data_IF_779166063197
#
_entry.id   IF_779166063197
#
_cell.length_a   1.000
_cell.length_b   1.000
_cell.length_c   1.000
_cell.angle_alpha   90.00
_cell.angle_beta   90.00
_cell.angle_gamma   90.00
#
_symmetry.space_group_name_H-M   'P 1'
#
loop_
_entity.id
_entity.type
_entity.pdbx_description
1 polymer ?
#
# COMPACT_ATOMS: atom_id res chain seq x y z
N UNK A 1 -9.56 6.21 3.09
CA UNK A 1 -9.99 5.00 3.15
C UNK A 1 -11.66 4.69 2.02
N UNK A 2 -11.72 3.63 1.56
CA UNK A 2 -13.44 3.29 0.92
C UNK A 2 -14.32 2.96 1.84
N UNK A 3 -15.38 3.40 1.49
CA UNK A 3 -16.46 3.28 2.18
C UNK A 3 -16.78 1.83 1.62
N UNK A 4 -17.86 1.39 2.81
CA UNK A 4 -18.24 -0.41 2.15
C UNK A 4 -18.76 -0.61 1.49
N UNK A 5 -20.21 0.75 0.82
CA UNK A 5 -20.48 0.21 -0.46
C UNK A 5 -19.83 0.15 -1.44
N UNK A 6 -19.05 0.63 -1.59
CA UNK A 6 -17.97 1.12 -2.43
C UNK A 6 -17.05 0.50 -3.05
N UNK A 7 -16.41 -0.60 -1.70
CA UNK A 7 -15.70 -1.80 -1.44
C UNK A 7 -15.71 -2.76 -3.31
N UNK A 8 -14.30 -3.60 -3.53
CA UNK A 8 -14.98 -4.05 -4.52
C UNK A 8 -14.90 -3.63 -6.35
N UNK A 9 -15.30 -2.18 -6.05
CA UNK A 9 -15.25 -1.71 -7.34
C UNK A 9 -13.99 -1.37 -8.33
N UNK A 10 -12.93 -1.81 -7.72
CA UNK A 10 -11.73 -0.67 -8.36
C UNK A 10 -11.21 0.23 -7.69
N UNK A 11 -12.38 1.07 -6.97
CA UNK A 11 -12.05 2.59 -6.66
C UNK A 11 -11.12 2.80 -5.53
N UNK A 12 -10.45 2.15 -5.09
CA UNK A 12 -9.02 1.96 -4.16
C UNK A 12 -8.04 1.78 -5.06
N UNK A 13 -8.15 1.50 -6.00
CA UNK A 13 -6.42 1.43 -7.40
C UNK A 13 -6.84 2.66 -8.02
N UNK A 14 -8.15 3.16 -8.04
CA UNK A 14 -8.32 3.92 -9.13
C UNK A 14 -7.69 5.74 -7.78
N UNK A 15 -8.67 5.74 -6.36
CA UNK A 15 -7.66 6.65 -6.12
C UNK A 15 -6.41 6.64 -6.33
N UNK A 16 -5.82 5.30 -5.65
CA UNK A 16 -4.65 5.40 -5.84
C UNK A 16 -3.02 5.70 -6.80
N UNK A 17 -3.65 5.21 -8.16
CA UNK A 17 -3.40 5.62 -9.56
C UNK A 17 -3.32 7.12 -9.49
N UNK A 18 -4.42 7.90 -8.92
CA UNK A 18 -5.03 9.69 -9.52
C UNK A 18 -3.94 9.93 -8.48
N UNK A 19 -3.84 9.75 -7.34
CA UNK A 19 -3.24 10.49 -6.03
C UNK A 19 -1.61 10.60 -6.54
N UNK A 20 -0.75 9.45 -7.64
CA UNK A 20 0.35 9.14 -8.10
C UNK A 20 0.70 10.08 -9.08
N UNK A 21 -0.24 9.99 -9.88
CA UNK A 21 -0.28 10.28 -11.74
C UNK A 21 0.52 11.44 -11.60
N UNK A 22 0.43 12.74 -10.73
CA UNK A 22 1.29 14.18 -11.11
C UNK A 22 2.46 14.23 -10.39
N UNK A 23 2.92 13.01 -9.63
CA UNK A 23 3.86 13.04 -8.61
C UNK A 23 5.01 12.82 -9.37
N UNK A 24 6.06 13.38 -8.96
CA UNK A 24 7.86 13.71 -9.83
C UNK A 24 8.82 12.69 -8.16
N UNK A 25 8.47 12.35 -7.90
CA UNK A 25 9.32 11.44 -6.94
C UNK A 25 9.63 10.23 -7.64
N UNK A 26 10.77 9.67 -7.56
CA UNK A 26 11.56 8.83 -7.82
C UNK A 26 10.57 7.03 -7.72
N UNK A 27 9.63 7.14 -5.94
CA UNK A 27 9.41 6.17 -5.61
C UNK A 27 8.49 6.84 -4.82
N UNK A 28 7.22 5.77 -4.77
CA UNK A 28 6.59 5.53 -3.76
C UNK A 28 6.63 4.74 -2.46
N UNK A 29 6.60 4.93 -1.36
CA UNK A 29 6.53 4.27 -0.36
C UNK A 29 4.89 3.80 0.59
N UNK A 30 4.64 2.74 1.08
CA UNK A 30 3.68 2.73 1.79
C UNK A 30 4.14 1.85 2.99
N UNK A 31 3.27 1.76 4.05
CA UNK A 31 3.19 0.67 5.39
C UNK A 31 2.04 -0.02 5.51
N UNK A 32 2.38 -1.21 5.78
CA UNK A 32 1.09 -1.98 5.59
C UNK A 32 1.30 -3.04 6.41
N UNK A 33 -0.39 -3.64 7.50
CA UNK A 33 -0.05 -4.38 8.51
C UNK A 33 -0.26 -5.69 7.82
N UNK A 34 0.82 -6.88 7.60
CA UNK A 34 0.81 -7.62 7.09
C UNK A 34 -0.36 -8.62 7.53
N UNK A 35 -0.85 -8.66 8.68
CA UNK A 35 -2.18 -9.39 9.31
C UNK A 35 -3.19 -8.98 8.87
N UNK A 36 -3.32 -7.67 8.23
CA UNK A 36 -5.00 -7.52 7.72
C UNK A 36 -5.09 -8.05 6.77
N UNK A 37 -6.87 -7.91 7.02
CA UNK A 37 -7.40 -8.64 6.33
C UNK A 37 -6.63 -10.67 5.53
N UNK A 38 -6.15 -11.00 6.51
CA UNK A 38 -5.75 -12.30 6.10
C UNK A 38 -4.68 -12.10 5.43
N UNK A 39 -3.90 -10.96 5.49
CA UNK A 39 -3.05 -10.81 4.37
C UNK A 39 -3.36 -10.37 3.19
N UNK A 40 -4.54 -10.48 2.80
CA UNK A 40 -5.26 -9.70 1.36
C UNK A 40 -4.69 -8.65 1.18
N UNK A 41 -4.51 -7.39 1.95
CA UNK A 41 -4.26 -6.32 1.82
C UNK A 41 -2.74 -6.22 1.54
N UNK A 42 -1.99 -6.74 1.60
CA UNK A 42 -0.42 -6.80 1.22
C UNK A 42 0.02 -7.43 0.04
N UNK A 43 -0.62 -8.56 -0.49
CA UNK A 43 -0.70 -9.13 -1.37
C UNK A 43 -1.55 -8.43 -2.65
N UNK A 44 -2.46 -7.57 -2.31
CA UNK A 44 -3.03 -6.64 -3.11
C UNK A 44 -2.13 -5.38 -3.62
N UNK A 45 -1.18 -4.73 -2.57
CA UNK A 45 0.11 -4.33 -3.10
C UNK A 45 0.71 -4.65 -4.16
N UNK A 46 0.90 -5.48 -3.71
CA UNK A 46 2.20 -6.45 -4.75
C UNK A 46 1.56 -6.39 -5.86
N UNK A 47 -0.25 -7.33 -6.21
CA UNK A 47 -0.25 -7.08 -7.33
C UNK A 47 -0.29 -5.52 -8.44
N UNK A 48 -0.10 -4.18 -7.24
CA UNK A 48 0.09 -3.15 -7.97
C UNK A 48 1.51 -2.39 -8.10
N UNK A 49 2.38 -3.44 -8.09
CA UNK A 49 4.09 -3.05 -8.44
C UNK A 49 4.40 -2.89 -6.70
N UNK A 50 4.15 -3.09 -5.55
CA UNK A 50 4.72 -2.57 -4.67
C UNK A 50 6.24 -3.75 -4.40
N UNK A 51 6.83 -4.14 -3.74
CA UNK A 51 7.56 -5.01 -3.06
C UNK A 51 8.12 -4.78 -1.91
N UNK A 52 8.37 -5.61 -0.75
CA UNK A 52 8.72 -5.36 0.23
C UNK A 52 10.64 -4.91 0.85
N UNK A 53 10.37 -4.35 1.88
CA UNK A 53 11.95 -3.47 1.80
C UNK A 53 12.18 -3.77 3.43
N UNK A 54 10.90 -4.18 4.19
CA UNK A 54 11.21 -4.58 5.42
C UNK A 54 10.37 -4.00 6.51
N UNK A 55 10.60 -4.96 7.96
CA UNK A 55 9.38 -4.47 9.00
C UNK A 55 9.94 -3.31 9.73
N UNK A 56 8.87 -2.64 10.12
CA UNK A 56 8.74 -1.41 10.79
C UNK A 56 8.05 -1.79 11.99
N UNK A 57 8.24 -1.20 13.08
CA UNK A 57 7.43 -1.06 14.29
C UNK A 57 7.99 0.45 15.11
N UNK A 58 6.86 1.54 14.54
CA UNK A 58 7.25 3.16 14.99
C UNK A 58 7.55 2.94 16.63
N UNK A 59 6.47 1.95 17.33
CA UNK A 59 6.70 2.51 18.84
C UNK A 59 6.52 0.99 19.43
N UNK A 60 6.95 0.60 20.33
CA UNK A 60 6.90 -0.65 21.26
C UNK A 60 5.02 -1.21 21.32
N UNK A 61 4.13 0.12 21.63
CA UNK A 61 2.94 -0.88 21.55
C UNK A 61 2.57 -0.93 19.64
N UNK A 62 2.89 -0.60 18.96
CA UNK A 62 2.26 -0.39 17.75
C UNK A 62 2.88 -2.15 16.75
N UNK A 63 1.36 -2.82 16.11
CA UNK A 63 2.05 -3.46 15.43
C UNK A 63 3.23 -3.60 14.81
N UNK A 64 3.84 -4.57 14.16
CA UNK A 64 4.72 -4.74 13.35
C UNK A 64 3.71 -3.95 11.79
N UNK A 65 4.58 -3.30 11.03
CA UNK A 65 4.38 -2.86 9.80
C UNK A 65 5.58 -3.50 8.60
N UNK A 66 4.49 -3.83 7.11
CA UNK A 66 5.83 -4.02 6.18
C UNK A 66 5.71 -2.85 5.79
N UNK A 67 7.05 -2.16 5.77
CA UNK A 67 7.75 -0.91 4.57
C UNK A 67 7.29 -1.46 3.35
N UNK A 68 6.98 -0.93 2.38
CA UNK A 68 6.48 -1.66 0.80
C UNK A 68 6.97 -0.45 -0.20
N UNK A 69 7.81 -0.64 -0.91
CA UNK A 69 7.65 0.30 -2.39
C UNK A 69 7.61 0.16 -3.42
N UNK A 70 7.06 0.92 -4.29
CA UNK A 70 7.16 1.16 -6.19
C UNK A 70 7.94 2.27 -6.82
N UNK A 71 9.11 1.94 -7.51
CA UNK A 71 9.57 2.56 -8.39
C UNK A 71 8.45 3.50 -9.19
N UNK A 72 8.57 4.55 -9.70
CA UNK A 72 7.71 5.03 -10.93
C UNK A 72 8.83 4.71 -12.31
N UNK A 73 7.41 4.34 -12.44
CA UNK A 73 8.11 3.89 -14.29
C UNK A 73 9.03 5.37 -15.03
N UNK A 74 9.40 5.11 -15.43
CA UNK A 74 10.79 5.76 -16.12
C UNK A 74 9.86 6.52 -17.27
#
# INVERSE_FOLDING_TARGET
MVRVGWRKTGASRRIHDDLLAQRTEPQVSLMVNPQAGDGKVHALYETWGYTDVGPSRPSLDSPVLMVMVRERAM
#
